data_IF_107039969102
#
_entry.id   IF_107039969102
#
_cell.length_a   1.000
_cell.length_b   1.000
_cell.length_c   1.000
_cell.angle_alpha   90.00
_cell.angle_beta   90.00
_cell.angle_gamma   90.00
#
_symmetry.space_group_name_H-M   'P 1'
#
loop_
_entity.id
_entity.type
_entity.pdbx_description
1 polymer ?
#
# COMPACT_ATOMS: atom_id res chain seq x y z
N UNK A 1 26.24 56.28 -29.94
CA UNK A 1 25.42 56.56 -28.51
C UNK A 1 24.63 55.14 -28.04
N UNK A 2 25.04 54.35 -27.70
CA UNK A 2 24.60 53.12 -27.03
C UNK A 2 24.43 53.32 -25.66
N UNK A 3 23.66 52.17 -25.19
CA UNK A 3 23.84 51.37 -23.60
C UNK A 3 23.14 52.10 -22.34
N UNK A 4 21.71 52.39 -22.64
CA UNK A 4 21.08 53.25 -21.60
C UNK A 4 19.35 52.31 -22.08
N UNK A 5 19.55 51.58 -21.61
CA UNK A 5 18.22 50.34 -21.55
C UNK A 5 18.33 48.73 -21.25
N UNK A 6 19.11 48.70 -20.25
CA UNK A 6 19.13 47.20 -19.94
C UNK A 6 19.55 46.94 -18.05
N UNK A 7 18.88 48.04 -17.06
CA UNK A 7 19.33 46.91 -15.88
C UNK A 7 18.46 47.32 -14.32
N UNK A 8 17.64 46.95 -15.17
CA UNK A 8 15.82 46.81 -14.34
C UNK A 8 15.32 45.33 -14.61
N UNK A 9 15.76 44.33 -13.74
CA UNK A 9 15.05 42.81 -14.31
C UNK A 9 15.33 41.87 -13.21
N UNK A 10 16.57 42.04 -12.88
CA UNK A 10 17.04 40.47 -12.55
C UNK A 10 17.37 40.16 -10.91
N UNK A 11 16.12 40.81 -10.13
CA UNK A 11 16.46 40.33 -8.56
C UNK A 11 14.87 39.70 -8.81
N UNK A 12 13.73 40.07 -9.11
CA UNK A 12 12.43 39.46 -8.56
C UNK A 12 12.38 38.33 -9.07
N UNK A 13 12.79 37.33 -10.14
CA UNK A 13 12.90 36.04 -10.26
C UNK A 13 13.16 35.24 -9.66
N UNK A 14 14.59 35.17 -9.04
CA UNK A 14 15.13 34.73 -8.06
C UNK A 14 14.12 34.28 -6.73
N UNK A 15 13.92 35.46 -6.05
CA UNK A 15 12.84 34.80 -5.06
C UNK A 15 11.30 34.33 -5.15
N UNK A 16 10.75 34.36 -6.53
CA UNK A 16 9.62 33.74 -7.02
C UNK A 16 10.31 32.33 -6.76
N UNK A 17 11.46 32.02 -7.42
CA UNK A 17 11.68 30.50 -7.71
C UNK A 17 12.11 29.40 -6.24
N UNK A 18 12.50 30.35 -5.83
CA UNK A 18 13.24 30.05 -4.24
C UNK A 18 11.68 29.34 -3.46
N UNK A 19 10.75 30.51 -3.76
CA UNK A 19 9.59 30.40 -2.88
C UNK A 19 8.62 29.10 -3.69
N UNK A 20 8.96 29.17 -4.92
CA UNK A 20 7.58 27.93 -5.83
C UNK A 20 8.42 26.64 -5.40
N UNK A 21 9.95 26.59 -5.04
CA UNK A 21 10.18 25.54 -4.51
C UNK A 21 10.43 24.86 -3.63
N UNK A 22 10.35 26.16 -2.25
CA UNK A 22 10.03 25.94 -0.91
C UNK A 22 8.72 25.20 -0.86
N UNK A 23 7.74 25.70 -1.97
CA UNK A 23 6.28 25.22 -1.55
C UNK A 23 5.43 23.59 -2.35
N UNK A 24 7.17 23.47 -2.87
CA UNK A 24 6.86 21.44 -3.38
C UNK A 24 7.48 20.95 -2.40
N UNK A 25 8.38 21.36 -1.90
CA UNK A 25 9.17 20.76 -0.52
C UNK A 25 8.20 20.75 0.60
N UNK A 26 6.96 21.29 1.14
CA UNK A 26 6.24 21.47 2.16
C UNK A 26 5.11 20.48 1.96
N UNK A 27 4.61 19.58 0.50
CA UNK A 27 3.92 18.79 0.83
C UNK A 27 4.70 17.38 -0.16
N UNK A 28 4.86 16.53 1.18
CA UNK A 28 5.16 15.43 0.61
C UNK A 28 4.10 14.75 1.24
N UNK A 29 3.16 14.04 0.68
CA UNK A 29 2.31 13.01 1.39
C UNK A 29 2.56 12.56 2.83
N UNK A 30 1.77 12.44 4.00
CA UNK A 30 2.53 11.48 5.40
C UNK A 30 2.29 10.05 4.34
N UNK A 31 3.28 8.96 4.45
CA UNK A 31 3.10 7.81 4.07
C UNK A 31 2.84 6.93 5.34
N UNK A 32 1.41 6.50 5.19
CA UNK A 32 0.87 5.92 5.97
C UNK A 32 1.53 4.51 6.37
N UNK A 33 2.24 4.67 7.76
CA UNK A 33 2.85 3.00 7.78
C UNK A 33 1.88 1.82 8.16
N UNK A 34 2.25 1.17 6.72
CA UNK A 34 1.77 -0.21 6.38
C UNK A 34 2.49 -1.28 7.93
N UNK A 35 1.84 -1.67 8.93
CA UNK A 35 2.93 -2.34 9.87
C UNK A 35 3.17 -3.49 9.26
N UNK A 36 1.75 -4.18 8.67
CA UNK A 36 2.22 -5.38 8.26
C UNK A 36 0.95 -5.80 6.61
N UNK A 37 1.32 -6.37 5.50
CA UNK A 37 0.96 -6.46 4.20
C UNK A 37 1.50 -7.70 4.14
N UNK A 38 0.49 -8.39 3.44
CA UNK A 38 0.87 -9.63 2.47
C UNK A 38 0.46 -9.62 0.97
N UNK A 39 0.80 -10.11 0.01
CA UNK A 39 -0.25 -9.79 -1.01
C UNK A 39 -0.46 -11.56 -1.54
N UNK A 40 -0.11 -12.59 -0.67
CA UNK A 40 -0.44 -13.68 -0.84
C UNK A 40 0.88 -14.56 -2.57
N UNK A 41 1.57 -13.65 -2.68
CA UNK A 41 2.27 -14.05 -4.58
C UNK A 41 3.22 -14.82 -3.67
N UNK A 42 4.04 -14.87 -2.05
CA UNK A 42 4.54 -15.31 -1.85
C UNK A 42 4.01 -17.26 -1.22
N UNK A 43 3.33 -17.44 -1.64
CA UNK A 43 2.30 -18.61 -1.02
C UNK A 43 2.74 -18.18 0.51
N UNK A 44 1.96 -19.71 1.30
CA UNK A 44 1.23 -19.74 2.12
C UNK A 44 2.13 -18.99 3.39
N UNK A 45 3.58 -18.89 3.42
CA UNK A 45 4.32 -18.51 4.70
C UNK A 45 4.00 -18.96 5.73
N UNK A 46 3.69 -18.09 6.80
CA UNK A 46 3.44 -18.70 7.82
C UNK A 46 2.09 -17.96 8.12
N UNK A 47 1.17 -17.96 7.00
CA UNK A 47 -0.02 -18.16 7.59
C UNK A 47 -0.88 -19.36 7.74
N UNK A 48 -1.24 -19.24 8.65
CA UNK A 48 -2.02 -21.02 9.38
C UNK A 48 -3.60 -21.17 9.23
N UNK A 49 -3.81 -22.13 7.92
CA UNK A 49 -5.33 -22.87 7.53
C UNK A 49 -5.55 -23.58 8.75
N UNK A 50 -6.59 -23.05 9.86
CA UNK A 50 -7.08 -23.92 10.79
C UNK A 50 -8.48 -24.35 10.39
N UNK A 51 -8.73 -26.02 10.51
CA UNK A 51 -9.81 -26.79 9.79
C UNK A 51 -9.78 -26.65 8.51
N UNK A 52 -8.45 -26.15 7.49
CA UNK A 52 -8.68 -26.75 6.53
C UNK A 52 -9.25 -26.37 4.84
N UNK A 53 -10.05 -24.94 4.69
CA UNK A 53 -10.79 -24.94 3.63
C UNK A 53 -9.36 -23.33 3.09
N UNK A 54 -9.20 -22.83 4.00
CA UNK A 54 -8.21 -21.81 3.50
C UNK A 54 -7.45 -22.81 2.34
N UNK A 55 -7.07 -21.36 1.10
CA UNK A 55 -6.28 -22.25 0.00
C UNK A 55 -5.54 -20.33 -0.40
N UNK A 56 -4.47 -21.42 -1.15
CA UNK A 56 -4.17 -19.91 -1.83
C UNK A 56 -3.87 -20.61 -2.85
N UNK A 57 -3.89 -19.70 -4.40
CA UNK A 57 -4.02 -20.15 -5.58
C UNK A 57 -5.06 -18.60 -6.27
N UNK A 58 -4.75 -18.88 -7.78
CA UNK A 58 -5.63 -18.05 -8.65
C UNK A 58 -7.53 -18.79 -8.33
N UNK A 59 -8.26 -17.92 -8.10
CA UNK A 59 -9.77 -18.56 -8.21
C UNK A 59 -10.12 -19.01 -9.68
N UNK A 60 -10.55 -20.30 -9.90
CA UNK A 60 -11.53 -20.62 -10.62
C UNK A 60 -12.95 -21.15 -10.27
N UNK A 61 -13.53 -20.75 -9.34
CA UNK A 61 -14.80 -20.05 -8.72
C UNK A 61 -14.28 -19.22 -7.52
N UNK A 62 -16.08 -18.62 -8.10
CA UNK A 62 -16.06 -17.37 -7.56
C UNK A 62 -15.47 -16.07 -8.00
N UNK A 63 -15.05 -14.94 -7.62
CA UNK A 63 -14.09 -13.69 -8.15
C UNK A 63 -13.53 -14.55 -9.12
N UNK A 64 -13.36 -13.76 -10.85
CA UNK A 64 -12.50 -13.92 -11.89
C UNK A 64 -10.96 -13.74 -11.80
N UNK A 65 -10.69 -13.47 -10.97
CA UNK A 65 -9.34 -13.13 -11.06
C UNK A 65 -8.98 -12.41 -9.11
N UNK A 66 -7.88 -12.32 -8.80
CA UNK A 66 -7.24 -12.03 -7.44
C UNK A 66 -7.36 -10.44 -7.70
N UNK A 67 -7.21 -9.82 -6.72
CA UNK A 67 -7.25 -8.41 -6.44
C UNK A 67 -6.25 -7.63 -7.19
N UNK A 68 -5.03 -8.21 -6.92
CA UNK A 68 -3.83 -7.94 -7.44
C UNK A 68 -3.14 -9.20 -7.77
N UNK A 69 -2.10 -9.15 -8.30
CA UNK A 69 -1.12 -10.55 -8.96
C UNK A 69 -2.22 -12.21 -9.46
N UNK A 70 -1.48 -12.86 -9.22
CA UNK A 70 -1.94 -13.85 -9.49
C UNK A 70 -2.30 -15.21 -8.66
N UNK A 71 -1.71 -15.25 -7.52
CA UNK A 71 -1.94 -15.35 -5.91
C UNK A 71 -2.98 -15.05 -5.05
N UNK A 72 -3.65 -15.68 -4.66
CA UNK A 72 -5.07 -14.69 -3.28
C UNK A 72 -5.33 -16.15 -2.05
N UNK A 73 -5.23 -15.45 -0.94
CA UNK A 73 -5.76 -16.23 -0.18
C UNK A 73 -7.07 -16.22 -0.21
N UNK A 74 -7.53 -17.46 -0.13
CA UNK A 74 -9.62 -17.91 -0.29
C UNK A 74 -9.87 -19.05 0.04
N UNK A 75 -11.00 -19.40 0.48
CA UNK A 75 -11.53 -20.55 0.40
C UNK A 75 -12.23 -21.04 -0.31
N UNK A 76 -11.57 -22.83 -0.90
CA UNK A 76 -12.18 -23.37 -1.97
C UNK A 76 -12.02 -22.53 -3.13
N UNK A 77 -10.86 -22.39 -3.58
CA UNK A 77 -10.82 -21.95 -4.96
C UNK A 77 -11.14 -22.40 -5.71
N UNK A 78 -11.34 -23.60 -5.81
CA UNK A 78 -11.93 -24.29 -7.00
C UNK A 78 -13.31 -25.12 -6.55
N UNK A 79 -14.32 -24.65 -5.70
CA UNK A 79 -15.37 -26.05 -5.24
C UNK A 79 -16.16 -25.36 -4.54
N UNK A 80 -16.92 -26.61 -3.99
CA UNK A 80 -17.79 -25.78 -2.85
C UNK A 80 -17.61 -26.41 -1.38
N UNK A 81 -18.36 -25.29 -0.32
CA UNK A 81 -18.01 -25.24 1.18
C UNK A 81 -18.53 -26.46 1.33
N UNK A 82 -17.52 -27.69 2.40
CA UNK A 82 -17.86 -28.32 3.43
C UNK A 82 -19.44 -27.87 4.05
N UNK A 83 -19.90 -28.76 4.71
CA UNK A 83 -21.45 -28.05 5.75
C UNK A 83 -20.48 -28.23 7.09
N UNK A 84 -21.51 -27.45 7.35
CA UNK A 84 -21.09 -27.00 8.66
C UNK A 84 -19.54 -26.37 9.53
N UNK A 85 -18.78 -25.95 8.75
CA UNK A 85 -17.10 -25.57 8.94
C UNK A 85 -17.11 -24.32 9.43
N UNK A 86 -16.40 -24.48 10.36
CA UNK A 86 -16.27 -23.25 10.81
C UNK A 86 -13.93 -23.26 10.50
N UNK A 87 -13.56 -22.34 9.86
CA UNK A 87 -12.37 -22.31 9.72
C UNK A 87 -11.26 -20.94 9.69
N UNK A 88 -10.93 -20.64 10.41
CA UNK A 88 -10.56 -19.79 11.22
C UNK A 88 -8.89 -19.90 10.07
N UNK A 89 -8.66 -18.70 9.25
CA UNK A 89 -6.95 -18.14 8.81
C UNK A 89 -6.33 -17.66 9.70
N UNK A 90 -5.02 -18.14 10.50
CA UNK A 90 -4.68 -17.47 11.45
C UNK A 90 -3.38 -16.42 10.87
N UNK A 91 -3.24 -15.06 11.05
CA UNK A 91 -2.16 -14.57 10.82
C UNK A 91 -0.78 -15.21 10.94
N UNK A 92 0.38 -14.64 10.58
CA UNK A 92 1.67 -14.51 11.42
C UNK A 92 1.46 -13.86 12.16
N UNK A 93 2.77 -13.94 13.22
CA UNK A 93 2.74 -12.97 15.03
C UNK A 93 2.98 -11.56 13.84
N UNK A 94 2.52 -10.60 14.34
CA UNK A 94 2.68 -8.93 14.21
C UNK A 94 2.61 -8.47 15.44
N UNK A 95 3.90 -7.61 15.50
CA UNK A 95 4.34 -6.77 16.56
C UNK A 95 3.62 -5.32 15.86
N UNK A 96 2.96 -4.84 16.75
CA UNK A 96 2.25 -3.92 16.37
C UNK A 96 2.51 -2.69 17.12
N UNK A 97 2.76 -1.56 17.05
CA UNK A 97 3.51 -0.20 17.59
C UNK A 97 2.83 -0.09 18.48
N UNK A 98 3.07 0.72 19.59
CA UNK A 98 1.76 1.22 20.45
C UNK A 98 1.45 2.41 19.90
N UNK A 99 0.42 2.61 20.09
CA UNK A 99 -0.12 4.47 19.85
C UNK A 99 0.37 5.07 20.64
N UNK A 100 0.78 6.14 20.84
CA UNK A 100 0.85 7.25 21.56
C UNK A 100 -0.42 8.01 21.30
N UNK A 101 -1.11 8.36 22.03
CA UNK A 101 -2.29 8.94 22.16
C UNK A 101 -1.75 10.88 22.50
N UNK A 102 -1.60 11.65 21.36
CA UNK A 102 -1.44 13.18 21.13
C UNK A 102 -2.84 14.08 21.37
N UNK A 103 -2.92 13.80 22.76
CA UNK A 103 -3.42 15.01 23.85
C UNK A 103 -3.10 16.41 23.76
#
# INVERSE_FOLDING_TARGET
MGVLLARFQRVSVWLGFCLLVLFCFSNTPAYALDVFVDDFEGGQGDWFADNGVWQIGTPTAGPASCFEGSQCMGTILDGNYPPDTDSPLISPVIDLPTLVSVD
#
